data_IF_367077028425
#
_entry.id   IF_367077028425
#
_cell.length_a   1.000
_cell.length_b   1.000
_cell.length_c   1.000
_cell.angle_alpha   90.00
_cell.angle_beta   90.00
_cell.angle_gamma   90.00
#
_symmetry.space_group_name_H-M   'P 1'
#
loop_
_entity.id
_entity.type
_entity.pdbx_description
1 polymer ?
#
# COMPACT_ATOMS: atom_id res chain seq x y z
N UNK A 1 16.95 9.39 18.24
CA UNK A 1 15.75 10.32 17.82
C UNK A 1 16.42 10.02 16.08
N UNK A 2 15.59 9.32 15.69
CA UNK A 2 16.34 8.38 14.43
C UNK A 2 15.06 8.33 13.63
N UNK A 3 15.44 9.24 12.34
CA UNK A 3 14.43 9.15 11.02
C UNK A 3 13.03 9.59 11.40
N UNK A 4 13.12 11.24 10.71
CA UNK A 4 12.03 11.83 10.28
C UNK A 4 10.70 10.80 10.71
N UNK A 5 9.70 10.65 11.30
CA UNK A 5 8.44 10.20 11.32
C UNK A 5 7.55 10.16 10.02
N UNK A 6 7.11 9.70 9.40
CA UNK A 6 6.66 9.62 8.20
C UNK A 6 7.52 9.38 6.84
N UNK A 7 8.72 9.64 6.60
CA UNK A 7 10.11 9.53 5.58
C UNK A 7 10.00 8.07 5.65
N UNK A 8 9.93 6.89 6.05
CA UNK A 8 9.53 5.60 5.31
C UNK A 8 8.69 5.31 4.71
N UNK A 9 7.21 6.07 5.53
CA UNK A 9 5.94 5.78 5.01
C UNK A 9 5.79 6.09 3.71
N UNK A 10 6.23 7.39 3.52
CA UNK A 10 6.35 8.40 1.91
C UNK A 10 7.21 7.33 1.11
N UNK A 11 8.52 7.02 1.29
CA UNK A 11 8.87 6.08 0.43
C UNK A 11 8.29 4.42 -0.20
N UNK A 12 7.69 4.08 0.89
CA UNK A 12 6.70 2.77 0.66
C UNK A 12 5.34 3.35 -0.27
N UNK A 13 5.27 4.23 0.29
CA UNK A 13 3.81 4.31 -0.89
C UNK A 13 4.35 4.70 -2.14
N UNK A 14 5.22 5.60 -2.38
CA UNK A 14 5.75 6.16 -3.74
C UNK A 14 6.25 4.57 -4.46
N UNK A 15 6.96 4.08 -3.93
CA UNK A 15 7.52 2.88 -4.26
C UNK A 15 5.94 1.49 -4.93
N UNK A 16 4.84 2.12 -3.98
CA UNK A 16 3.87 1.23 -4.68
C UNK A 16 3.06 1.67 -5.60
N UNK A 17 3.27 2.77 -5.32
CA UNK A 17 2.03 3.52 -6.45
C UNK A 17 3.56 3.90 -7.83
N UNK A 18 4.57 3.58 -8.47
CA UNK A 18 5.40 3.68 -8.78
C UNK A 18 5.33 1.57 -10.09
N UNK A 19 5.19 0.76 -8.72
CA UNK A 19 4.59 -0.76 -9.63
C UNK A 19 3.74 -0.76 -10.13
N UNK A 20 2.54 -0.25 -9.67
CA UNK A 20 1.28 -0.16 -10.66
C UNK A 20 1.33 0.84 -11.30
N UNK A 21 1.88 1.57 -11.60
CA UNK A 21 2.18 2.96 -12.81
C UNK A 21 2.94 1.79 -13.75
N UNK A 22 3.89 0.93 -13.47
CA UNK A 22 5.14 0.54 -14.27
C UNK A 22 4.20 -1.10 -14.51
N UNK A 23 3.21 -1.69 -14.06
CA UNK A 23 2.40 -2.68 -14.27
C UNK A 23 1.67 -2.04 -15.49
N UNK A 24 0.83 -1.19 -15.83
CA UNK A 24 0.04 -0.42 -16.57
C UNK A 24 0.51 -0.32 -17.32
N UNK A 25 1.69 0.79 -18.03
CA UNK A 25 2.47 1.33 -18.67
C UNK A 25 3.34 -0.13 -19.73
N UNK A 26 3.24 -1.17 -19.10
CA UNK A 26 4.16 -2.65 -19.77
C UNK A 26 2.67 -3.07 -20.29
N UNK A 27 1.24 -2.59 -19.88
CA UNK A 27 -0.10 -3.29 -20.58
C UNK A 27 -0.28 -4.86 -19.42
N UNK A 28 -0.20 -4.84 -18.63
CA UNK A 28 -0.16 -5.59 -17.40
C UNK A 28 -1.90 -5.70 -17.81
N UNK A 29 -2.71 -6.70 -17.52
CA UNK A 29 -3.80 -7.15 -17.43
C UNK A 29 -4.68 -6.80 -16.25
N UNK A 30 -6.19 -6.49 -16.34
CA UNK A 30 -6.93 -5.85 -15.30
C UNK A 30 -6.71 -6.98 -13.56
N UNK A 31 -6.65 -8.38 -14.42
CA UNK A 31 -6.72 -9.42 -13.13
C UNK A 31 -5.31 -9.20 -12.36
N UNK A 32 -4.09 -8.64 -12.96
CA UNK A 32 -2.95 -8.44 -12.81
C UNK A 32 -2.68 -7.58 -11.62
N UNK A 33 -3.34 -6.33 -12.16
CA UNK A 33 -3.67 -4.84 -11.43
C UNK A 33 -4.41 -5.19 -10.35
N UNK A 34 -5.93 -6.03 -10.58
CA UNK A 34 -6.22 -6.17 -8.99
C UNK A 34 -6.11 -7.22 -8.02
N UNK A 35 -4.89 -7.79 -8.46
CA UNK A 35 -4.44 -8.70 -7.22
C UNK A 35 -3.10 -8.10 -6.71
N UNK A 36 -2.39 -6.91 -7.51
CA UNK A 36 -1.49 -5.99 -6.89
C UNK A 36 -2.21 -5.00 -5.92
N UNK A 37 -3.34 -4.60 -6.39
CA UNK A 37 -4.29 -3.66 -5.29
C UNK A 37 -4.66 -4.25 -4.23
N UNK A 38 -5.30 -5.82 -4.45
CA UNK A 38 -5.31 -6.53 -2.88
C UNK A 38 -4.27 -6.51 -1.87
N UNK A 39 -3.13 -6.99 -3.06
CA UNK A 39 -1.71 -7.07 -1.78
C UNK A 39 -1.47 -5.40 -0.86
N UNK A 40 -1.98 -4.83 -1.32
CA UNK A 40 -1.21 -3.19 -0.71
C UNK A 40 -2.99 -3.34 0.52
N UNK A 41 -3.95 -3.35 -0.27
CA UNK A 41 -4.85 -3.56 1.11
C UNK A 41 -4.88 -4.22 1.73
N UNK A 42 -4.37 -5.78 2.12
CA UNK A 42 -4.18 -6.74 2.75
C UNK A 42 -3.22 -6.29 4.23
N UNK A 43 -1.71 -5.88 3.14
CA UNK A 43 -0.57 -4.71 4.36
C UNK A 43 -1.27 -4.01 5.00
N UNK A 44 -1.82 -2.84 4.11
CA UNK A 44 -2.23 -1.87 4.96
C UNK A 44 -3.21 -2.14 6.10
N UNK A 45 -3.88 -3.14 5.75
CA UNK A 45 -4.82 -3.63 7.55
C UNK A 45 -4.29 -4.65 8.06
N UNK A 46 -3.01 -5.28 7.45
CA UNK A 46 -2.31 -5.89 8.95
C UNK A 46 -1.23 -4.88 9.56
N UNK A 47 -0.96 -4.06 8.78
CA UNK A 47 0.08 -2.30 8.95
C UNK A 47 -0.88 -1.76 10.10
N UNK A 48 -2.24 -1.90 10.19
CA UNK A 48 -3.30 -1.05 10.90
C UNK A 48 -3.59 -1.71 12.81
N UNK A 49 -2.68 -2.37 13.14
CA UNK A 49 -2.84 -3.07 14.21
C UNK A 49 -1.56 -1.75 14.84
N UNK A 50 -2.12 -1.26 15.56
CA UNK A 50 -0.80 -0.49 16.17
C UNK A 50 0.12 -0.77 17.26
N UNK A 51 0.15 -1.70 17.47
CA UNK A 51 0.62 -2.67 18.49
C UNK A 51 1.87 -3.36 17.78
N UNK A 52 1.68 -3.68 16.31
CA UNK A 52 3.14 -3.98 15.63
C UNK A 52 3.72 -2.92 14.81
N UNK A 53 5.56 -2.97 15.14
CA UNK A 53 5.57 -1.79 15.37
C UNK A 53 6.68 -1.48 13.35
N UNK A 54 6.26 -2.33 13.14
CA UNK A 54 6.89 -2.71 11.49
C UNK A 54 6.33 -2.64 10.44
N UNK A 55 5.18 -1.03 10.42
CA UNK A 55 4.46 -0.54 9.48
C UNK A 55 5.48 -0.74 7.67
N UNK A 56 7.00 -0.16 8.16
CA UNK A 56 8.20 -0.41 7.53
C UNK A 56 7.95 -1.68 6.45
N UNK A 57 8.16 -2.81 7.15
CA UNK A 57 8.29 -4.00 6.68
C UNK A 57 6.71 -4.48 6.27
N UNK A 58 5.69 -4.02 6.51
CA UNK A 58 4.36 -4.36 6.07
C UNK A 58 4.54 -4.07 4.74
N UNK A 59 4.39 -2.50 4.53
CA UNK A 59 4.75 -2.13 2.89
C UNK A 59 5.49 -2.43 2.10
N UNK A 60 6.91 -2.82 2.57
CA UNK A 60 8.22 -3.53 1.71
C UNK A 60 7.34 -4.97 1.46
N UNK A 61 7.18 -5.78 1.81
CA UNK A 61 6.52 -7.06 1.78
C UNK A 61 5.37 -6.90 0.45
N UNK A 62 4.55 -5.50 0.95
CA UNK A 62 3.66 -5.83 -0.51
C UNK A 62 4.66 -5.34 -1.62
N UNK A 63 5.39 -4.31 -1.65
CA UNK A 63 6.34 -3.67 -2.45
C UNK A 63 6.55 -5.32 -3.53
N UNK A 64 7.15 -5.83 -2.51
CA UNK A 64 7.97 -7.10 -2.88
C UNK A 64 7.26 -8.09 -3.81
N UNK A 65 6.11 -8.75 -3.38
CA UNK A 65 5.41 -9.16 -3.87
C UNK A 65 4.48 -8.62 -4.99
N UNK A 66 4.34 -7.46 -5.11
CA UNK A 66 3.80 -7.08 -6.44
C UNK A 66 4.61 -6.81 -7.54
N UNK A 67 5.74 -6.56 -7.14
CA UNK A 67 7.22 -6.56 -8.20
C UNK A 67 7.40 -8.00 -8.70
N UNK A 68 7.13 -9.13 -7.91
CA UNK A 68 7.34 -10.44 -8.38
C UNK A 68 6.20 -10.60 -9.32
N UNK A 69 5.26 -10.45 -9.02
CA UNK A 69 3.59 -10.72 -9.87
C UNK A 69 4.47 -9.75 -11.05
N UNK A 70 4.77 -8.83 -11.29
CA UNK A 70 4.99 -8.28 -12.61
C UNK A 70 6.43 -8.53 -13.01
N UNK A 71 7.04 -9.20 -12.20
CA UNK A 71 8.22 -9.97 -13.09
C UNK A 71 7.95 -11.27 -14.05
N UNK A 72 6.61 -12.47 -13.07
CA UNK A 72 6.22 -13.22 -13.54
C UNK A 72 5.57 -12.83 -14.43
N UNK A 73 4.74 -11.62 -14.20
CA UNK A 73 4.10 -11.83 -15.90
C UNK A 73 4.76 -11.51 -16.62
N UNK A 74 5.86 -10.45 -16.67
CA UNK A 74 6.44 -10.53 -18.19
C UNK A 74 7.61 -11.22 -18.36
N UNK A 75 7.81 -12.06 -17.46
CA UNK A 75 8.25 -13.69 -17.85
C UNK A 75 7.37 -14.57 -19.35
N UNK A 76 6.26 -14.34 -18.55
CA UNK A 76 5.34 -14.88 -19.02
C UNK A 76 3.86 -14.24 -19.69
N UNK A 77 3.78 -13.77 -20.59
CA UNK A 77 2.72 -12.93 -20.86
C UNK A 77 1.40 -13.96 -21.30
N UNK A 78 0.06 -13.80 -20.37
CA UNK A 78 -1.05 -14.13 -21.52
C UNK A 78 -2.11 -13.63 -21.98
N UNK A 79 -2.75 -14.13 -22.74
CA UNK A 79 -3.36 -13.32 -23.52
C UNK A 79 -4.60 -12.87 -22.92
N UNK A 80 -4.46 -11.76 -21.90
CA UNK A 80 -5.42 -10.77 -20.87
C UNK A 80 -5.65 -9.65 -21.44
N UNK A 81 -6.77 -9.32 -20.92
CA UNK A 81 -7.30 -7.79 -21.31
C UNK A 81 -6.30 -6.69 -20.72
N UNK A 82 -5.99 -5.85 -21.11
CA UNK A 82 -5.29 -4.93 -20.55
C UNK A 82 -5.85 -4.22 -19.69
N UNK A 83 -5.18 -3.51 -18.50
CA UNK A 83 -5.96 -2.87 -17.21
C UNK A 83 -6.12 -1.53 -17.86
N UNK A 84 -7.33 -1.13 -17.69
CA UNK A 84 -7.90 0.41 -18.42
C UNK A 84 -7.44 1.21 -17.24
N UNK A 85 -6.81 2.84 -17.76
CA UNK A 85 -6.00 3.60 -16.78
C UNK A 85 -6.86 4.05 -15.70
N UNK A 86 -8.33 3.86 -15.78
CA UNK A 86 -9.33 4.34 -15.12
C UNK A 86 -9.30 3.19 -13.57
N UNK A 87 -9.32 1.76 -13.80
CA UNK A 87 -8.42 0.68 -13.07
C UNK A 87 -7.73 0.61 -12.02
N UNK A 88 -6.92 1.25 -12.55
CA UNK A 88 -5.32 1.51 -12.02
C UNK A 88 -5.34 2.79 -11.34
N UNK A 89 -6.23 3.97 -11.77
CA UNK A 89 -6.35 5.29 -11.12
C UNK A 89 -7.58 4.64 -9.50
N UNK A 90 -8.44 4.09 -10.04
CA UNK A 90 -9.31 3.45 -8.44
C UNK A 90 -8.72 2.98 -7.65
N UNK A 91 -7.83 1.84 -8.13
CA UNK A 91 -6.62 1.06 -7.21
C UNK A 91 -6.07 2.18 -6.19
N UNK A 92 -5.12 3.02 -7.16
CA UNK A 92 -4.51 4.16 -6.13
C UNK A 92 -5.03 5.20 -5.56
N UNK A 93 -6.35 5.56 -5.85
CA UNK A 93 -7.62 6.21 -4.92
C UNK A 93 -7.71 5.59 -3.68
N UNK A 94 -7.88 4.31 -3.76
CA UNK A 94 -8.42 3.16 -2.95
C UNK A 94 -7.59 2.87 -1.81
N UNK A 95 -6.39 2.45 -2.18
CA UNK A 95 -4.92 2.59 -1.56
C UNK A 95 -4.94 3.80 -0.79
N UNK A 96 -5.20 5.15 -1.41
CA UNK A 96 -4.59 6.07 -0.78
C UNK A 96 -5.95 6.29 0.45
N UNK A 97 -7.24 5.85 0.32
CA UNK A 97 -8.28 5.86 1.42
C UNK A 97 -8.15 5.15 2.22
N UNK A 98 -7.57 4.01 2.10
CA UNK A 98 -7.23 2.56 3.32
C UNK A 98 -5.70 3.31 4.18
N UNK A 99 -4.78 4.20 3.47
CA UNK A 99 -3.65 4.53 4.19
C UNK A 99 -4.15 5.75 4.85
N UNK A 100 -5.03 6.96 4.32
CA UNK A 100 -5.39 7.95 5.27
C UNK A 100 -6.75 7.20 6.56
N UNK A 101 -7.73 6.38 5.87
CA UNK A 101 -8.05 5.69 7.18
C UNK A 101 -7.78 5.40 8.26
N UNK A 102 -6.76 4.68 8.14
CA UNK A 102 -5.53 3.68 9.01
C UNK A 102 -4.74 5.13 9.99
N UNK A 103 -4.42 6.29 9.13
CA UNK A 103 -3.92 7.09 9.67
C UNK A 103 -4.64 7.69 10.59
N UNK A 104 -5.62 8.15 10.02
CA UNK A 104 -6.84 8.52 10.95
C UNK A 104 -7.39 7.80 12.71
N UNK A 105 -7.41 6.53 12.25
CA UNK A 105 -7.91 5.55 13.37
C UNK A 105 -6.68 5.62 14.51
N UNK A 106 -5.40 5.56 13.95
CA UNK A 106 -4.25 5.58 14.80
C UNK A 106 -4.23 6.90 15.56
N UNK A 107 -4.13 7.66 15.32
CA UNK A 107 -4.41 9.35 15.21
C UNK A 107 -5.28 9.51 16.60
N UNK A 108 -6.95 9.50 16.36
CA UNK A 108 -7.65 8.84 17.35
C UNK A 108 -7.01 8.10 18.70
N UNK A 109 -6.95 7.31 18.29
CA UNK A 109 -6.45 6.13 19.35
C UNK A 109 -4.91 7.06 20.52
N UNK A 110 -4.24 7.66 19.76
CA UNK A 110 -2.92 8.25 20.01
C UNK A 110 -3.42 9.47 21.46
N UNK A 111 -4.51 10.13 20.38
CA UNK A 111 -5.22 11.69 21.19
C UNK A 111 -6.16 11.08 22.16
N UNK A 112 -6.64 10.14 22.12
CA UNK A 112 -7.47 9.62 23.67
C UNK A 112 -6.49 8.94 24.40
N UNK A 113 -5.76 7.85 24.06
CA UNK A 113 -4.34 7.78 25.19
C UNK A 113 -3.79 8.96 25.72
N UNK A 114 -3.40 9.84 25.32
CA UNK A 114 -3.19 11.21 25.45
C UNK A 114 -3.36 11.90 26.22
N UNK A 115 -5.19 11.78 26.31
CA UNK A 115 -6.09 12.87 26.96
C UNK A 115 -6.19 12.38 28.60
N UNK A 116 -5.96 10.62 28.38
CA UNK A 116 -6.16 10.18 29.87
C UNK A 116 -5.25 10.05 30.34
N UNK A 117 -4.05 10.04 29.89
CA UNK A 117 -2.68 10.30 30.67
C UNK A 117 -2.37 11.80 31.35
N UNK A 118 -3.13 12.69 30.83
CA UNK A 118 -3.18 14.16 30.99
C UNK A 118 -4.32 14.14 32.47
N UNK A 119 -5.38 13.55 32.36
CA UNK A 119 -6.01 14.01 33.66
C UNK A 119 -6.55 12.38 34.86
N UNK A 120 -5.36 11.78 34.44
CA UNK A 120 -5.17 11.66 36.07
C UNK A 120 -4.05 12.45 36.66
#
# INVERSE_FOLDING_TARGET
>A
MGLLPGVGDVVTSLASAYVLVAAWRLGAPAVLVARMGLNLALDALVGAVPLLGDLFDAGFKANLRNARLLEEWVAAPGEARRASGLLVAAVLLGALVVVASVAFVAWRLAAWAYGELRAG
#
